data_IF_555487248536
#
_entry.id   IF_555487248536
#
_cell.length_a   1.000
_cell.length_b   1.000
_cell.length_c   1.000
_cell.angle_alpha   90.00
_cell.angle_beta   90.00
_cell.angle_gamma   90.00
#
_symmetry.space_group_name_H-M   'P 1'
#
loop_
_entity.id
_entity.type
_entity.pdbx_description
1 polymer ?
#
# COMPACT_ATOMS: atom_id res chain seq x y z
N UNK A 1 -17.84 -17.69 -6.84
CA UNK A 1 -16.54 -17.10 -7.82
C UNK A 1 -15.50 -15.22 -7.85
N UNK A 2 -15.65 -14.85 -6.95
CA UNK A 2 -15.20 -13.68 -6.69
C UNK A 2 -13.74 -12.93 -6.29
N UNK A 3 -12.76 -14.11 -6.08
CA UNK A 3 -11.60 -14.09 -5.21
C UNK A 3 -10.45 -13.39 -6.52
N UNK A 4 -10.71 -14.00 -7.91
CA UNK A 4 -9.21 -14.06 -8.80
C UNK A 4 -8.79 -12.68 -9.60
N UNK A 5 -9.66 -11.99 -9.47
CA UNK A 5 -9.98 -10.29 -10.22
C UNK A 5 -8.85 -9.20 -9.42
N UNK A 6 -8.48 -9.39 -7.70
CA UNK A 6 -7.50 -8.62 -7.17
C UNK A 6 -5.96 -8.52 -7.12
N UNK A 7 -5.32 -9.68 -7.91
CA UNK A 7 -4.33 -9.50 -8.41
C UNK A 7 -3.72 -8.82 -9.22
N UNK A 8 -4.86 -8.44 -10.31
CA UNK A 8 -3.91 -7.40 -11.52
C UNK A 8 -3.66 -6.15 -11.12
N UNK A 9 -4.72 -5.71 -10.09
CA UNK A 9 -4.83 -4.54 -9.91
C UNK A 9 -3.37 -4.09 -8.98
N UNK A 10 -3.07 -5.09 -8.13
CA UNK A 10 -2.19 -4.76 -7.28
C UNK A 10 -0.87 -4.93 -7.83
N UNK A 11 -0.45 -5.81 -8.81
CA UNK A 11 0.58 -5.73 -9.71
C UNK A 11 1.09 -4.13 -10.63
N UNK A 12 -0.31 -4.25 -10.97
CA UNK A 12 -0.17 -2.28 -11.44
C UNK A 12 0.65 -1.42 -10.25
N UNK A 13 0.06 -1.01 -9.18
CA UNK A 13 0.19 -0.26 -7.78
C UNK A 13 2.02 -0.99 -7.94
N UNK A 14 2.09 -1.84 -7.20
CA UNK A 14 3.76 -2.54 -7.44
C UNK A 14 4.67 -2.06 -8.56
N UNK A 15 4.16 -1.99 -9.41
CA UNK A 15 5.31 -1.48 -11.02
C UNK A 15 4.94 0.06 -10.40
N UNK A 16 3.87 0.96 -10.31
CA UNK A 16 3.70 2.03 -10.19
C UNK A 16 4.71 2.44 -9.56
N UNK A 17 4.73 2.08 -7.80
CA UNK A 17 5.89 2.55 -7.16
C UNK A 17 6.91 2.08 -7.32
N UNK A 18 7.45 1.38 -7.36
CA UNK A 18 9.31 0.79 -8.12
C UNK A 18 9.44 2.33 -9.23
N UNK A 19 8.26 2.36 -10.48
CA UNK A 19 8.81 3.37 -11.18
C UNK A 19 8.56 4.64 -10.64
N UNK A 20 7.85 5.15 -9.42
CA UNK A 20 8.31 6.35 -8.69
C UNK A 20 9.25 6.07 -7.89
N UNK A 21 9.72 5.02 -7.12
CA UNK A 21 10.68 5.27 -6.67
C UNK A 21 12.62 5.49 -7.52
N UNK A 22 12.59 4.39 -8.55
CA UNK A 22 13.55 5.10 -9.74
C UNK A 22 13.45 6.72 -10.04
N UNK A 23 11.99 6.92 -10.33
CA UNK A 23 11.89 8.57 -10.69
C UNK A 23 12.40 9.55 -9.74
N UNK A 24 12.60 8.76 -8.66
CA UNK A 24 12.45 10.25 -7.80
C UNK A 24 14.44 9.72 -7.33
N UNK A 25 14.92 8.34 -7.18
CA UNK A 25 16.05 8.55 -7.06
C UNK A 25 17.20 9.41 -8.30
N UNK A 26 16.81 8.92 -9.81
CA UNK A 26 17.39 9.78 -10.88
C UNK A 26 17.06 10.77 -10.34
N UNK A 27 15.80 11.88 -10.26
CA UNK A 27 16.16 13.40 -9.93
C UNK A 27 16.73 13.48 -8.76
N UNK A 28 17.47 13.05 -7.51
CA UNK A 28 18.20 13.33 -6.83
C UNK A 28 19.16 13.45 -7.31
N UNK A 29 19.88 12.51 -7.89
CA UNK A 29 21.35 12.10 -8.79
C UNK A 29 21.15 13.96 -9.85
N UNK A 30 20.24 14.07 -10.72
CA UNK A 30 20.48 15.39 -11.85
C UNK A 30 19.88 16.28 -11.01
N UNK A 31 19.89 16.81 -9.27
CA UNK A 31 19.67 18.22 -8.77
C UNK A 31 18.19 18.25 -8.82
N UNK A 32 17.17 18.10 -9.35
CA UNK A 32 15.64 18.15 -9.18
C UNK A 32 15.62 17.46 -7.92
N UNK A 33 16.40 18.55 -6.54
CA UNK A 33 15.88 18.04 -4.89
C UNK A 33 14.18 18.20 -4.68
N UNK A 34 13.97 19.03 -5.15
CA UNK A 34 12.31 19.29 -4.97
C UNK A 34 11.69 18.58 -5.55
N UNK A 35 11.95 18.40 -7.27
CA UNK A 35 10.61 17.37 -7.51
C UNK A 35 11.28 15.50 -6.92
N UNK A 36 12.79 15.41 -6.54
CA UNK A 36 12.33 14.10 -5.56
C UNK A 36 12.23 14.02 -4.59
N UNK A 37 11.38 15.29 -3.34
CA UNK A 37 11.17 15.25 -2.42
C UNK A 37 9.47 15.01 -2.96
N UNK A 38 9.28 15.64 -3.62
CA UNK A 38 7.45 15.29 -3.46
C UNK A 38 6.99 14.01 -4.17
N UNK A 39 8.43 13.54 -5.35
CA UNK A 39 8.11 12.26 -5.49
C UNK A 39 8.05 11.04 -4.37
N UNK A 40 8.91 11.16 -3.04
CA UNK A 40 9.20 10.38 -2.39
C UNK A 40 8.40 10.72 -1.41
N UNK A 41 7.59 11.70 -1.05
CA UNK A 41 6.06 11.81 -0.31
C UNK A 41 5.17 11.55 -0.53
N UNK A 42 5.11 11.51 -2.11
CA UNK A 42 3.94 10.67 -2.80
C UNK A 42 3.75 9.31 -2.48
N UNK A 43 5.21 8.57 -2.63
CA UNK A 43 5.77 7.01 -2.37
C UNK A 43 5.50 6.83 -0.42
N UNK A 44 5.90 7.76 0.30
CA UNK A 44 5.45 7.03 1.53
C UNK A 44 3.92 7.16 1.89
N UNK A 45 3.20 8.27 1.10
CA UNK A 45 1.51 8.36 1.14
C UNK A 45 0.88 7.13 0.40
N UNK A 46 1.48 6.65 -0.40
CA UNK A 46 0.41 5.77 -0.45
C UNK A 46 1.02 4.34 0.02
N UNK A 47 2.19 4.27 0.60
CA UNK A 47 2.50 2.81 1.77
C UNK A 47 1.74 3.16 2.68
N UNK A 48 1.60 4.19 3.09
CA UNK A 48 0.88 4.93 4.93
C UNK A 48 -0.66 4.13 4.31
N UNK A 49 -0.97 4.61 3.04
CA UNK A 49 -2.38 4.12 2.90
C UNK A 49 -2.68 2.72 2.36
N UNK A 50 -1.74 2.15 1.84
CA UNK A 50 -1.78 0.74 2.11
C UNK A 50 -1.65 -0.22 3.41
N UNK A 51 -0.66 0.00 3.95
CA UNK A 51 -0.29 -0.18 5.57
C UNK A 51 -1.54 -0.17 6.06
N UNK A 52 -2.20 1.31 6.44
CA UNK A 52 -3.33 1.30 7.10
C UNK A 52 -4.63 0.77 6.95
N UNK A 53 -4.57 0.54 5.44
CA UNK A 53 -5.53 -0.30 4.87
C UNK A 53 -5.66 -1.98 5.58
N UNK A 54 -4.54 -2.52 5.26
CA UNK A 54 -4.19 -3.83 5.64
C UNK A 54 -4.29 -3.94 7.38
N UNK A 55 -3.90 -3.06 8.27
CA UNK A 55 -3.99 -2.93 9.53
C UNK A 55 -5.30 -2.73 10.06
N UNK A 56 -6.55 -2.29 9.46
CA UNK A 56 -7.98 -2.14 9.47
C UNK A 56 -8.73 -3.59 9.44
N UNK A 57 -8.30 -3.92 8.37
CA UNK A 57 -8.59 -5.28 7.99
C UNK A 57 -8.26 -6.26 8.43
N UNK A 58 -7.19 -6.57 9.11
CA UNK A 58 -6.43 -7.19 10.03
C UNK A 58 -7.35 -7.06 11.43
N UNK A 59 -7.70 -5.84 12.05
CA UNK A 59 -8.20 -5.55 13.33
C UNK A 59 -9.66 -6.34 12.90
N UNK A 60 -10.16 -5.87 12.11
CA UNK A 60 -12.05 -6.31 12.22
C UNK A 60 -11.84 -7.64 11.80
N UNK A 61 -10.88 -8.80 10.54
CA UNK A 61 -10.71 -10.05 10.96
C UNK A 61 -10.53 -10.60 11.94
N UNK A 62 -9.32 -9.81 12.96
CA UNK A 62 -9.82 -10.56 15.15
C UNK A 62 -10.55 -10.60 15.25
N UNK A 63 -11.41 -8.95 15.45
CA UNK A 63 -12.52 -9.10 16.33
C UNK A 63 -13.88 -9.69 15.53
N UNK A 64 -13.93 -10.22 14.27
CA UNK A 64 -15.20 -10.92 13.64
C UNK A 64 -14.59 -12.14 13.86
N UNK A 65 -13.50 -13.03 13.92
CA UNK A 65 -12.83 -14.44 14.69
C UNK A 65 -13.51 -14.30 15.91
N UNK A 66 -12.87 -13.39 17.34
CA UNK A 66 -13.19 -13.41 18.25
C UNK A 66 -14.82 -13.27 18.60
N UNK A 67 -15.77 -12.80 18.19
CA UNK A 67 -16.86 -12.51 18.27
C UNK A 67 -17.69 -13.50 17.40
N UNK A 68 -17.12 -14.52 16.67
CA UNK A 68 -17.45 -15.69 15.55
C UNK A 68 -17.09 -17.13 16.94
N UNK A 69 -16.17 -16.41 17.64
CA UNK A 69 -15.45 -17.61 18.25
C UNK A 69 -16.52 -17.76 19.93
N UNK A 70 -16.93 -16.84 20.96
CA UNK A 70 -17.45 -16.18 21.70
C UNK A 70 -19.23 -16.71 21.43
N UNK A 71 -19.87 -16.44 20.32
CA UNK A 71 -21.24 -16.98 20.49
C UNK A 71 -21.50 -18.35 19.84
N UNK A 72 -20.53 -18.94 20.19
CA UNK A 72 -20.30 -20.53 20.10
C UNK A 72 -20.21 -21.44 21.03
N UNK A 73 -20.36 -20.55 22.65
CA UNK A 73 -20.01 -21.13 23.79
C UNK A 73 -21.43 -20.78 24.24
#
# INVERSE_FOLDING_TARGET
>A
MKGKRKGKGQIIIIVMMILLMVASFVSMFQGYYVAAFVFFGILLAIMSFIGNRAATDNKVYLYTKNYKNNNRL
#
